data_IF_917180546766
#
_entry.id   IF_917180546766
#
_cell.length_a   1.000
_cell.length_b   1.000
_cell.length_c   1.000
_cell.angle_alpha   90.00
_cell.angle_beta   90.00
_cell.angle_gamma   90.00
#
_symmetry.space_group_name_H-M   'P 1'
#
loop_
_entity.id
_entity.type
_entity.pdbx_description
1 polymer ?
#
# COMPACT_ATOMS: atom_id res chain seq x y z
N UNK A 1 -24.66 9.11 22.02
CA UNK A 1 -23.14 7.71 21.72
C UNK A 1 -22.86 7.41 23.29
N UNK A 2 -22.88 6.30 22.72
CA UNK A 2 -22.21 5.77 24.44
C UNK A 2 -20.94 5.35 24.51
N UNK A 3 -19.81 5.30 25.56
CA UNK A 3 -18.78 5.38 25.51
C UNK A 3 -18.64 3.78 25.19
N UNK A 4 -17.40 3.87 24.99
CA UNK A 4 -16.52 2.71 24.34
C UNK A 4 -16.32 1.56 25.34
N UNK A 5 -16.17 0.17 24.95
CA UNK A 5 -16.18 -0.48 26.39
C UNK A 5 -14.63 -0.62 26.30
N UNK A 6 -14.06 -0.70 27.87
CA UNK A 6 -12.71 -0.72 28.26
C UNK A 6 -12.14 -1.93 27.72
N UNK A 7 -10.42 -1.87 26.99
CA UNK A 7 -9.96 -2.90 27.01
C UNK A 7 -9.49 -3.41 27.86
N UNK A 8 -10.10 -4.80 28.39
CA UNK A 8 -8.77 -5.52 29.20
C UNK A 8 -7.74 -6.41 29.16
N UNK A 9 -8.00 -6.75 27.72
CA UNK A 9 -6.95 -7.66 27.10
C UNK A 9 -6.42 -7.79 25.01
N UNK A 10 -5.09 -7.27 25.11
CA UNK A 10 -4.75 -7.41 23.79
C UNK A 10 -3.89 -8.57 23.75
N UNK A 11 -3.98 -9.91 22.34
CA UNK A 11 -3.27 -10.97 22.30
C UNK A 11 -2.81 -10.55 20.85
N UNK A 12 -1.83 -10.73 20.69
CA UNK A 12 -0.57 -11.45 18.92
C UNK A 12 -0.70 -12.12 19.08
N UNK A 13 -1.95 -12.79 18.00
CA UNK A 13 -1.21 -14.06 16.97
C UNK A 13 -0.80 -14.18 16.05
N UNK A 14 0.03 -15.21 15.78
CA UNK A 14 1.01 -15.10 14.35
C UNK A 14 -0.10 -16.06 13.59
N UNK A 15 -0.34 -15.93 12.35
CA UNK A 15 -0.76 -16.63 11.15
C UNK A 15 0.04 -16.05 10.06
N UNK A 16 0.79 -16.80 9.62
CA UNK A 16 1.68 -16.66 8.55
C UNK A 16 1.54 -16.81 6.96
N UNK A 17 -0.31 -16.77 6.68
CA UNK A 17 -0.27 -16.69 5.50
C UNK A 17 -1.95 -15.94 5.98
N UNK A 18 -1.92 -15.08 4.33
CA UNK A 18 -2.92 -14.33 3.95
C UNK A 18 -4.55 -15.31 4.37
N UNK A 19 -3.85 -16.27 3.80
CA UNK A 19 -5.82 -16.93 3.69
C UNK A 19 -5.93 -17.65 5.03
N UNK A 20 -5.04 -17.94 5.87
CA UNK A 20 -5.50 -17.80 7.25
C UNK A 20 -5.82 -17.21 7.97
N UNK A 21 -5.31 -16.11 7.77
CA UNK A 21 -5.67 -14.38 8.61
C UNK A 21 -7.18 -14.11 7.84
N UNK A 22 -7.00 -14.33 6.41
CA UNK A 22 -8.90 -14.09 6.10
C UNK A 22 -9.98 -15.01 6.47
N UNK A 23 -9.83 -16.46 6.74
CA UNK A 23 -10.75 -17.48 7.51
C UNK A 23 -10.61 -17.09 8.58
N UNK A 24 -9.56 -16.90 9.97
CA UNK A 24 -9.72 -16.12 11.25
C UNK A 24 -10.38 -15.17 11.49
N UNK A 25 -10.54 -14.17 10.53
CA UNK A 25 -11.27 -12.98 10.25
C UNK A 25 -12.70 -12.98 10.06
N UNK A 26 -12.69 -13.93 9.28
CA UNK A 26 -14.34 -14.36 8.57
C UNK A 26 -15.13 -15.25 9.54
N UNK A 27 -14.37 -16.05 10.57
CA UNK A 27 -14.86 -16.48 11.46
C UNK A 27 -14.78 -16.03 13.29
N UNK A 28 -14.07 -14.14 12.81
CA UNK A 28 -14.38 -14.05 14.05
C UNK A 28 -13.45 -14.75 15.02
N UNK A 29 -12.85 -14.91 14.81
CA UNK A 29 -11.24 -15.68 15.41
C UNK A 29 -10.86 -14.32 16.17
N UNK A 30 -10.34 -13.42 15.17
CA UNK A 30 -9.62 -12.19 15.48
C UNK A 30 -9.85 -11.34 15.04
N UNK A 31 -9.65 -10.04 15.72
CA UNK A 31 -10.37 -8.60 15.13
C UNK A 31 -9.63 -7.64 13.96
N UNK A 32 -8.76 -8.69 13.89
CA UNK A 32 -7.69 -7.66 12.59
C UNK A 32 -7.16 -8.14 12.08
N UNK A 33 -6.08 -7.97 10.74
CA UNK A 33 -5.28 -8.52 10.31
C UNK A 33 -4.08 -7.47 10.16
N UNK A 34 -2.97 -7.92 9.47
CA UNK A 34 -2.00 -7.11 8.86
C UNK A 34 -2.42 -6.54 7.47
N UNK A 35 -1.52 -6.28 5.97
CA UNK A 35 -2.08 -5.62 5.10
C UNK A 35 -2.45 -7.45 4.25
N UNK A 36 -3.58 -6.88 3.27
CA UNK A 36 -3.55 -7.86 2.58
C UNK A 36 -3.99 -7.65 1.41
N UNK A 37 -4.04 -8.86 0.04
CA UNK A 37 -4.41 -8.05 -1.15
C UNK A 37 -5.27 -7.97 -1.41
N UNK A 38 -5.74 -7.66 -2.15
CA UNK A 38 -7.60 -6.63 -2.36
C UNK A 38 -8.51 -8.14 -2.88
N UNK A 39 -7.95 -8.34 -3.69
CA UNK A 39 -9.16 -10.21 -3.08
C UNK A 39 -8.99 -10.64 -2.38
N UNK A 40 -8.19 -10.80 -1.30
CA UNK A 40 -8.83 -11.61 -0.14
C UNK A 40 -9.40 -10.30 0.85
N UNK A 41 -9.02 -9.35 0.80
CA UNK A 41 -10.22 -7.93 1.51
C UNK A 41 -11.67 -8.39 1.46
N UNK A 42 -11.70 -8.09 -0.36
CA UNK A 42 -13.16 -8.60 -0.84
C UNK A 42 -13.65 -9.49 -0.63
N UNK A 43 -13.14 -10.61 -0.28
CA UNK A 43 -13.75 -12.17 -0.22
C UNK A 43 -14.20 -12.37 1.93
N UNK A 44 -13.29 -11.54 2.38
CA UNK A 44 -13.38 -10.80 3.84
C UNK A 44 -14.63 -10.09 4.06
N UNK A 45 -14.59 -9.01 3.57
CA UNK A 45 -16.08 -8.20 2.96
C UNK A 45 -16.98 -9.04 2.95
N UNK A 46 -16.92 -9.68 1.70
CA UNK A 46 -18.51 -10.84 0.89
C UNK A 46 -18.74 -11.69 2.25
N UNK A 47 -17.86 -12.15 3.32
CA UNK A 47 -18.47 -13.51 4.11
C UNK A 47 -18.37 -13.12 5.33
N UNK A 48 -17.79 -12.17 5.35
CA UNK A 48 -18.70 -11.11 7.24
C UNK A 48 -18.57 -10.00 6.93
N UNK A 49 -20.27 -10.04 7.83
CA UNK A 49 -20.85 -8.45 7.96
C UNK A 49 -20.44 -7.75 8.70
N UNK A 50 -19.83 -8.10 9.57
CA UNK A 50 -19.34 -7.65 10.80
C UNK A 50 -18.14 -6.56 10.47
N UNK A 51 -17.04 -7.14 9.91
CA UNK A 51 -15.72 -6.65 8.81
C UNK A 51 -16.15 -5.44 8.43
N UNK A 52 -14.97 -4.58 8.61
CA UNK A 52 -15.03 -2.89 7.84
C UNK A 52 -13.44 -2.60 7.48
N UNK A 53 -13.39 -2.01 6.30
CA UNK A 53 -11.67 -1.38 6.47
C UNK A 53 -11.48 -0.72 6.76
N UNK A 54 -10.43 0.71 5.97
CA UNK A 54 -10.18 1.94 6.69
C UNK A 54 -11.32 2.69 5.60
N UNK A 55 -11.34 2.53 4.62
CA UNK A 55 -12.28 3.27 4.13
C UNK A 55 -13.63 3.22 3.45
N UNK A 56 -14.13 1.49 4.68
CA UNK A 56 -15.73 1.15 4.88
C UNK A 56 -15.88 0.01 3.98
N UNK A 57 -16.28 -0.20 3.15
CA UNK A 57 -16.96 -2.08 2.53
C UNK A 57 -16.93 -1.48 0.97
N UNK A 58 -16.82 -0.25 0.77
CA UNK A 58 -16.30 0.15 -0.81
C UNK A 58 -14.78 0.57 -0.81
N UNK A 59 -14.12 -0.08 -1.97
CA UNK A 59 -12.81 0.46 -2.22
C UNK A 59 -12.20 2.02 -1.70
N UNK A 60 -10.89 2.21 -1.72
CA UNK A 60 -10.10 1.29 -2.28
C UNK A 60 -9.38 0.91 -0.62
N UNK A 61 -10.36 0.09 -0.14
CA UNK A 61 -9.57 -0.24 1.47
C UNK A 61 -9.06 0.12 2.85
N UNK A 62 -8.12 0.40 2.15
CA UNK A 62 -6.82 1.10 2.52
C UNK A 62 -6.10 2.06 2.83
N UNK A 63 -5.30 3.02 3.60
CA UNK A 63 -5.20 4.09 3.80
C UNK A 63 -4.25 4.18 3.32
N UNK A 64 -3.88 5.77 2.57
CA UNK A 64 -2.67 6.05 1.73
C UNK A 64 -1.13 5.73 3.04
N UNK A 65 -0.31 5.09 2.57
CA UNK A 65 0.75 4.98 3.41
C UNK A 65 2.07 5.34 3.40
N UNK A 66 2.55 5.90 4.22
CA UNK A 66 4.44 6.49 4.27
C UNK A 66 5.36 5.75 3.40
N UNK A 67 4.67 4.48 2.70
CA UNK A 67 5.83 3.53 2.05
C UNK A 67 5.58 3.36 0.80
N UNK A 68 5.92 3.49 0.22
CA UNK A 68 5.54 3.04 -1.40
C UNK A 68 6.67 1.55 -1.95
N UNK A 69 5.86 0.99 -2.60
CA UNK A 69 6.90 -0.02 -3.41
C UNK A 69 7.53 0.55 -4.08
N UNK A 70 8.47 0.32 -4.22
CA UNK A 70 10.07 0.61 -4.60
C UNK A 70 10.50 -1.00 -5.04
N UNK A 71 11.79 -0.53 -6.32
CA UNK A 71 12.93 -0.96 -6.69
C UNK A 71 14.04 -0.65 -6.31
N UNK A 72 14.81 -0.85 -5.71
CA UNK A 72 16.46 -0.78 -5.03
C UNK A 72 16.72 -1.31 -6.01
N UNK A 73 17.78 -0.65 -6.74
CA UNK A 73 18.78 -1.33 -7.55
C UNK A 73 20.15 -0.99 -6.75
N UNK A 74 21.29 -1.95 -6.53
CA UNK A 74 22.41 -1.92 -6.10
C UNK A 74 23.64 -1.03 -6.85
N UNK A 75 23.74 -0.04 -6.03
CA UNK A 75 24.42 1.22 -6.96
C UNK A 75 25.88 0.84 -6.86
N UNK A 76 26.64 -0.44 -6.01
CA UNK A 76 27.70 -1.19 -6.14
C UNK A 76 27.86 -2.01 -6.98
N UNK A 77 26.73 -2.76 -7.65
CA UNK A 77 26.86 -3.21 -8.63
C UNK A 77 27.97 -2.62 -9.93
N UNK A 78 28.71 -3.10 -10.84
CA UNK A 78 29.48 -2.28 -12.17
C UNK A 78 28.11 -1.59 -13.43
N UNK A 79 26.97 -2.62 -13.28
CA UNK A 79 25.88 -1.95 -13.99
C UNK A 79 25.20 -1.18 -13.39
N UNK A 80 24.32 -1.58 -12.67
CA UNK A 80 23.24 -0.58 -11.97
C UNK A 80 23.72 0.50 -11.58
N UNK A 81 24.92 0.21 -10.71
CA UNK A 81 25.69 1.42 -10.65
C UNK A 81 25.77 3.06 -11.05
N UNK A 82 25.09 2.46 -12.74
CA UNK A 82 25.37 3.40 -13.54
C UNK A 82 23.72 4.55 -13.73
N UNK A 83 24.34 5.38 -13.42
CA UNK A 83 22.60 6.77 -13.34
C UNK A 83 21.93 6.45 -14.79
N UNK A 84 22.30 6.44 -15.93
CA UNK A 84 21.47 6.14 -16.85
C UNK A 84 20.49 4.58 -17.41
N UNK A 85 21.52 3.77 -16.33
CA UNK A 85 20.99 2.24 -16.52
C UNK A 85 19.94 2.32 -15.74
N UNK A 86 19.70 2.76 -14.46
CA UNK A 86 18.90 3.02 -13.31
C UNK A 86 17.73 4.04 -14.25
N UNK A 87 17.93 4.87 -14.80
CA UNK A 87 16.87 5.85 -15.45
C UNK A 87 16.10 4.95 -16.60
N UNK A 88 16.80 3.89 -17.29
CA UNK A 88 16.52 3.32 -18.35
C UNK A 88 15.05 2.23 -17.49
N UNK A 89 15.94 1.29 -16.10
CA UNK A 89 14.98 0.71 -15.44
C UNK A 89 13.65 1.15 -15.51
N UNK A 90 14.06 2.39 -14.71
CA UNK A 90 12.44 3.24 -13.90
C UNK A 90 11.82 3.59 -15.21
N UNK A 91 12.18 3.79 -16.08
CA UNK A 91 11.42 4.31 -17.81
C UNK A 91 10.85 2.87 -18.40
N UNK A 92 11.34 2.03 -17.88
CA UNK A 92 10.90 0.30 -18.84
C UNK A 92 9.77 0.10 -17.57
N UNK A 93 9.61 0.45 -16.84
CA UNK A 93 8.69 -0.28 -15.54
C UNK A 93 6.72 0.90 -16.36
N UNK A 94 6.12 0.19 -16.03
CA UNK A 94 4.64 -0.06 -16.54
C UNK A 94 4.01 0.33 -15.09
N UNK A 95 3.60 1.67 -14.85
CA UNK A 95 3.21 1.23 -13.26
C UNK A 95 2.01 1.21 -13.30
N UNK A 96 0.89 1.38 -14.38
CA UNK A 96 0.11 1.14 -14.60
C UNK A 96 -0.43 0.23 -14.66
N UNK A 97 -0.14 -0.45 -14.99
CA UNK A 97 -0.15 -2.25 -15.32
C UNK A 97 -0.17 -2.77 -14.04
N UNK A 98 1.07 -2.69 -13.13
CA UNK A 98 1.11 -2.53 -12.23
C UNK A 98 -0.05 -2.81 -10.89
N UNK A 99 -0.38 -1.22 -10.66
CA UNK A 99 -1.63 -1.08 -10.31
C UNK A 99 -2.74 -1.78 -11.04
N UNK A 100 -3.07 -1.38 -12.26
CA UNK A 100 -4.30 -2.94 -12.68
C UNK A 100 -3.95 -4.27 -11.86
N UNK A 101 -2.90 -4.77 -12.28
CA UNK A 101 -2.97 -6.08 -11.88
C UNK A 101 -2.26 -6.72 -10.66
N UNK A 102 -1.85 -6.04 -9.75
CA UNK A 102 -0.81 -6.43 -8.49
C UNK A 102 -1.83 -5.49 -7.23
N UNK A 103 -2.79 -4.37 -7.79
CA UNK A 103 -3.74 -3.52 -6.76
C UNK A 103 -5.05 -3.76 -7.18
N UNK A 104 -5.59 -4.23 -8.26
CA UNK A 104 -6.61 -4.51 -9.33
C UNK A 104 -6.93 -3.04 -9.31
N UNK A 105 -6.58 -1.78 -9.42
CA UNK A 105 -6.90 -0.19 -9.90
C UNK A 105 -7.13 0.23 -8.46
N UNK A 106 -6.92 -0.39 -7.12
CA UNK A 106 -6.87 0.39 -6.10
C UNK A 106 -5.79 1.05 -5.25
N UNK A 107 -4.46 1.05 -6.33
CA UNK A 107 -3.33 1.61 -6.19
C UNK A 107 -3.09 3.20 -6.41
N UNK A 108 -2.16 3.65 -6.42
CA UNK A 108 -1.92 5.11 -6.79
C UNK A 108 -0.27 5.49 -7.45
N UNK A 109 -0.16 6.08 -8.51
CA UNK A 109 1.56 5.98 -8.99
C UNK A 109 2.10 6.66 -7.97
N UNK A 110 3.02 6.30 -7.30
CA UNK A 110 4.64 7.41 -6.64
C UNK A 110 5.11 7.70 -7.58
N UNK A 111 5.35 9.19 -7.64
CA UNK A 111 6.72 9.96 -8.09
C UNK A 111 7.75 10.32 -7.23
N UNK A 112 7.46 10.46 -5.78
CA UNK A 112 8.44 10.90 -4.95
C UNK A 112 8.09 9.54 -3.80
N UNK A 113 9.72 9.38 -2.84
CA UNK A 113 9.35 8.38 -2.14
C UNK A 113 9.11 8.70 -1.00
N UNK A 114 7.86 9.70 -1.24
CA UNK A 114 7.35 10.21 0.37
C UNK A 114 5.34 10.45 -0.36
N UNK A 115 4.29 9.94 0.20
CA UNK A 115 2.91 9.97 -0.13
C UNK A 115 2.98 11.68 -0.14
N UNK A 116 1.78 12.24 -1.01
CA UNK A 116 1.41 13.36 -1.38
C UNK A 116 0.55 13.96 -0.40
N UNK A 117 0.72 13.92 0.87
CA UNK A 117 0.27 14.44 2.16
C UNK A 117 0.25 16.64 1.79
N UNK A 118 -0.43 16.14 2.29
CA UNK A 118 -0.90 17.49 2.86
C UNK A 118 0.10 19.04 3.23
N UNK A 119 0.80 18.24 4.35
CA UNK A 119 1.77 18.56 5.32
C UNK A 119 3.20 18.94 4.40
N UNK A 120 3.36 18.18 3.57
CA UNK A 120 4.36 17.89 2.57
C UNK A 120 4.46 18.70 0.77
N UNK A 121 2.95 19.65 1.13
CA UNK A 121 2.74 20.38 0.12
C UNK A 121 4.23 21.31 -0.83
N UNK A 122 4.61 22.39 0.21
CA UNK A 122 5.33 23.33 0.03
C UNK A 122 6.72 22.20 -0.36
N UNK A 123 6.98 21.06 0.08
CA UNK A 123 8.20 20.47 -0.12
C UNK A 123 8.29 19.88 -1.61
N UNK A 124 6.66 19.47 -2.34
CA UNK A 124 6.83 19.13 -3.74
C UNK A 124 6.61 20.08 -4.66
N UNK A 125 6.28 21.30 -3.98
CA UNK A 125 5.74 22.42 -5.16
C UNK A 125 7.13 22.85 -5.34
N UNK A 126 8.19 22.88 -4.49
CA UNK A 126 9.65 23.14 -4.93
C UNK A 126 10.19 22.34 -5.69
N UNK A 127 9.87 21.11 -6.19
CA UNK A 127 10.61 19.65 -6.64
C UNK A 127 9.69 20.01 -8.08
N UNK A 128 9.38 20.99 -8.41
CA UNK A 128 7.95 20.87 -9.68
C UNK A 128 9.46 21.10 -11.01
N UNK A 129 10.57 21.93 -11.21
CA UNK A 129 11.11 22.18 -11.90
C UNK A 129 12.01 20.73 -12.12
N UNK A 130 12.57 20.33 -11.01
CA UNK A 130 13.19 19.05 -11.09
C UNK A 130 12.08 17.51 -11.69
N UNK A 131 10.80 17.80 -11.44
CA UNK A 131 9.63 16.93 -12.05
C UNK A 131 9.94 16.78 -13.55
N UNK A 132 9.76 18.43 -14.19
CA UNK A 132 9.51 18.87 -15.53
C UNK A 132 11.18 18.47 -16.16
N UNK A 133 11.98 18.22 -15.43
CA UNK A 133 13.34 18.06 -15.96
C UNK A 133 13.53 16.34 -16.29
N UNK A 134 13.02 15.50 -15.54
CA UNK A 134 12.87 14.42 -15.28
C UNK A 134 12.14 13.33 -15.80
N UNK A 135 10.64 13.62 -15.43
CA UNK A 135 9.36 12.83 -15.52
C UNK A 135 8.50 13.53 -17.09
N UNK A 136 9.29 13.77 -18.33
CA UNK A 136 8.61 14.57 -19.12
C UNK A 136 7.65 13.68 -19.67
#
# INVERSE_FOLDING_TARGET
>A
FSELPEIERFVQIYIGDQQGQATALIRNEIDQTHDLRVDIIEKILADNPDTTTWTGREGPYGMVSWWPTALHLNNKDKHLGKPEVRWAINRYLDRQKLIDFAYDGKGQISNWPFPPFAGLQDAIDNLADLEAEYEP
#
